data_IF_870428884068
#
_entry.id   IF_870428884068
#
_cell.length_a   1.000
_cell.length_b   1.000
_cell.length_c   1.000
_cell.angle_alpha   90.00
_cell.angle_beta   90.00
_cell.angle_gamma   90.00
#
_symmetry.space_group_name_H-M   'P 1'
#
loop_
_entity.id
_entity.type
_entity.pdbx_description
1 polymer ?
#
# COMPACT_ATOMS: atom_id res chain seq x y z
N UNK A 1 -0.88 16.54 4.71
CA UNK A 1 -1.54 15.30 4.65
C UNK A 1 -3.03 15.42 4.38
N UNK A 2 -3.75 15.51 3.17
CA UNK A 2 -5.25 16.06 3.32
C UNK A 2 -5.79 14.52 3.76
N UNK A 3 -6.09 14.41 5.32
CA UNK A 3 -6.14 12.98 5.55
C UNK A 3 -8.16 12.94 5.83
N UNK A 4 -8.97 13.81 5.74
CA UNK A 4 -10.38 13.92 5.62
C UNK A 4 -10.49 13.14 4.36
N UNK A 5 -9.75 12.68 3.36
CA UNK A 5 -9.99 11.75 2.46
C UNK A 5 -10.23 9.82 2.60
N UNK A 6 -9.73 10.06 3.72
CA UNK A 6 -9.75 8.59 4.25
C UNK A 6 -10.77 8.39 5.40
N UNK A 7 -11.49 7.43 5.02
CA UNK A 7 -12.32 6.48 5.93
C UNK A 7 -11.53 5.93 7.43
N UNK A 8 -12.07 5.87 8.36
CA UNK A 8 -11.55 5.13 9.70
C UNK A 8 -11.10 4.05 9.90
N UNK A 9 -11.36 3.52 8.65
CA UNK A 9 -10.28 2.17 8.56
C UNK A 9 -9.13 2.07 7.73
N UNK A 10 -9.01 2.76 7.26
CA UNK A 10 -7.88 3.38 6.03
C UNK A 10 -6.96 4.07 6.98
N UNK A 11 -7.68 5.28 8.00
CA UNK A 11 -6.89 5.79 9.19
C UNK A 11 -6.59 5.08 9.79
N UNK A 12 -6.92 4.19 10.13
CA UNK A 12 -5.90 2.57 10.86
C UNK A 12 -4.97 2.17 10.87
N UNK A 13 -5.13 1.72 9.38
CA UNK A 13 -4.12 1.21 8.11
C UNK A 13 -3.10 2.08 8.12
N UNK A 14 -3.15 3.09 8.04
CA UNK A 14 -2.14 4.55 7.80
C UNK A 14 -1.30 4.98 9.26
N UNK A 15 -1.79 4.61 9.99
CA UNK A 15 -1.25 4.87 11.70
C UNK A 15 -0.39 3.37 11.99
N UNK A 16 -0.67 2.39 11.66
CA UNK A 16 -0.12 0.94 12.06
C UNK A 16 1.03 0.70 10.97
N UNK A 17 0.77 1.26 10.07
CA UNK A 17 1.91 1.15 8.73
C UNK A 17 2.87 2.33 9.21
N UNK A 18 2.82 3.37 9.81
CA UNK A 18 3.41 4.18 9.79
C UNK A 18 3.95 5.34 8.49
N UNK A 19 2.48 5.26 7.86
CA UNK A 19 2.72 5.97 6.28
C UNK A 19 2.66 7.45 6.08
N UNK A 20 3.40 7.92 5.35
CA UNK A 20 3.94 7.77 4.43
C UNK A 20 4.76 6.83 4.34
N UNK A 21 5.74 6.90 5.31
CA UNK A 21 7.11 5.68 5.19
C UNK A 21 7.18 4.57 5.61
N UNK A 22 6.72 3.55 5.03
CA UNK A 22 6.93 2.20 4.85
C UNK A 22 7.93 1.90 4.70
N UNK A 23 8.68 1.37 5.54
CA UNK A 23 10.72 0.67 4.88
C UNK A 23 10.23 0.03 3.66
N UNK A 24 10.84 0.65 2.55
CA UNK A 24 11.34 0.32 1.34
C UNK A 24 10.13 0.65 0.37
N UNK A 25 9.09 1.34 0.53
CA UNK A 25 7.81 1.38 -0.14
C UNK A 25 7.61 2.77 -0.26
N UNK A 26 6.73 3.14 -0.91
CA UNK A 26 5.97 4.28 -1.35
C UNK A 26 4.47 4.21 -1.31
N UNK A 27 3.55 4.97 -1.22
CA UNK A 27 1.95 5.37 -1.42
C UNK A 27 2.09 5.74 -2.83
N UNK A 28 1.70 5.09 -4.16
CA UNK A 28 1.32 5.62 -5.42
C UNK A 28 0.36 5.53 -5.33
N UNK A 29 -0.14 6.28 -7.02
CA UNK A 29 -1.37 5.90 -7.78
C UNK A 29 -2.37 6.96 -7.21
N UNK A 30 -4.12 6.74 -6.97
CA UNK A 30 -4.93 7.66 -7.15
C UNK A 30 -5.07 7.99 -5.93
N UNK A 31 -4.61 7.22 -4.75
CA UNK A 31 -4.83 7.67 -3.38
C UNK A 31 -3.42 8.17 -2.64
N UNK A 32 -2.13 8.40 -3.18
CA UNK A 32 -1.40 9.49 -2.84
C UNK A 32 -1.56 10.55 -3.70
N UNK A 33 -1.84 10.72 -4.73
CA UNK A 33 -2.49 11.82 -5.25
C UNK A 33 -3.71 12.82 -4.51
N UNK A 34 -4.59 11.77 -4.11
CA UNK A 34 -5.68 12.08 -3.12
C UNK A 34 -5.26 12.35 -1.75
N UNK A 35 -3.96 12.07 -1.76
CA UNK A 35 -3.99 12.79 -0.19
C UNK A 35 -2.91 14.22 0.05
N UNK A 36 -2.34 14.23 -1.30
CA UNK A 36 -1.38 15.39 -1.30
C UNK A 36 -2.76 16.91 -2.18
N UNK A 37 -3.36 16.36 -2.50
CA UNK A 37 -4.02 17.59 -3.44
C UNK A 37 -5.89 17.47 -2.35
N UNK A 38 -6.31 16.77 -2.01
CA UNK A 38 -7.84 16.55 -1.22
C UNK A 38 -8.41 16.13 -2.00
N UNK A 39 -8.71 16.04 -3.32
CA UNK A 39 -9.67 16.72 -4.31
C UNK A 39 -10.34 15.22 -4.19
N UNK A 40 -10.50 13.98 -3.65
CA UNK A 40 -11.71 12.95 -3.82
C UNK A 40 -11.11 12.28 -2.51
N UNK A 41 -12.12 11.23 -2.16
CA UNK A 41 -11.95 9.69 -1.19
C UNK A 41 -11.44 9.16 -2.44
N UNK A 42 -10.35 7.83 -1.99
CA UNK A 42 -9.84 6.66 -2.68
C UNK A 42 -9.80 5.53 -1.74
N UNK A 43 -9.95 4.55 -2.22
CA UNK A 43 -10.47 3.85 -1.10
C UNK A 43 -9.30 2.31 -0.87
N UNK A 44 -8.26 2.14 -1.85
CA UNK A 44 -7.31 1.27 -1.89
C UNK A 44 -6.30 1.57 -1.17
N UNK A 45 -4.82 1.01 -1.45
CA UNK A 45 -3.78 1.72 -1.17
C UNK A 45 -2.72 0.75 -1.93
N UNK A 46 -1.86 1.84 -2.58
CA UNK A 46 -0.69 1.15 -3.63
C UNK A 46 0.71 1.02 -3.29
N UNK A 47 1.12 0.48 -3.07
CA UNK A 47 2.63 0.69 -2.61
C UNK A 47 3.32 0.17 -3.68
N UNK A 48 4.60 0.33 -3.51
CA UNK A 48 5.27 0.74 -4.87
C UNK A 48 6.75 0.81 -3.92
N UNK A 49 7.42 -0.60 -4.61
CA UNK A 49 9.07 -0.19 -4.34
C UNK A 49 9.95 -0.13 -5.48
N UNK A 50 11.41 0.19 -4.81
CA UNK A 50 12.15 -0.13 -6.75
C UNK A 50 13.49 -1.24 -5.92
N UNK A 51 12.82 -1.78 -4.70
CA UNK A 51 13.59 -3.28 -4.36
C UNK A 51 12.57 -3.73 -4.28
N UNK A 52 13.21 -5.60 -4.78
CA UNK A 52 12.71 -6.62 -4.54
C UNK A 52 12.42 -7.15 -3.36
N UNK A 53 11.06 -7.42 -3.10
CA UNK A 53 10.59 -7.79 -1.30
C UNK A 53 10.13 -9.56 -1.77
N UNK A 54 10.21 -10.14 -0.43
CA UNK A 54 9.96 -11.47 -0.44
C UNK A 54 8.46 -11.33 0.60
N UNK A 55 7.42 -11.43 -0.89
CA UNK A 55 6.04 -11.69 -0.82
C UNK A 55 5.28 -12.22 -0.09
N UNK A 56 5.82 -13.57 0.30
CA UNK A 56 5.54 -14.72 1.36
C UNK A 56 5.94 -14.23 2.75
N UNK A 57 6.70 -13.28 3.21
CA UNK A 57 7.33 -13.17 4.30
C UNK A 57 6.25 -11.33 4.47
N UNK A 58 6.56 -10.47 3.62
CA UNK A 58 5.44 -9.50 3.90
C UNK A 58 4.28 -10.05 4.16
N UNK A 59 3.54 -11.20 3.72
CA UNK A 59 2.06 -11.36 3.57
C UNK A 59 2.05 -12.14 5.53
N UNK A 60 2.93 -12.78 6.01
CA UNK A 60 2.92 -12.46 7.38
C UNK A 60 3.11 -11.38 7.90
N UNK A 61 3.67 -10.65 7.79
CA UNK A 61 4.03 -9.57 8.77
C UNK A 61 2.69 -8.70 8.71
N UNK A 62 2.44 -8.38 7.59
CA UNK A 62 0.76 -7.96 7.55
C UNK A 62 -0.51 -8.94 8.28
N UNK A 63 -0.13 -10.18 8.21
CA UNK A 63 -0.70 -10.48 9.25
C UNK A 63 -0.74 -10.78 10.54
N UNK A 64 0.10 -10.71 11.03
CA UNK A 64 0.96 -10.03 11.99
C UNK A 64 0.15 -9.04 12.92
N UNK A 65 0.59 -8.22 12.05
CA UNK A 65 0.05 -6.43 12.29
C UNK A 65 -1.48 -6.56 12.49
N UNK A 66 -2.19 -7.12 11.50
CA UNK A 66 -3.24 -6.84 11.53
C UNK A 66 -4.11 -8.31 11.39
N UNK A 67 -4.39 -8.90 12.22
CA UNK A 67 -4.84 -10.16 12.49
C UNK A 67 -5.97 -10.49 11.27
N UNK A 68 -7.35 -9.73 11.19
CA UNK A 68 -7.92 -9.48 10.01
C UNK A 68 -7.59 -9.61 8.77
N UNK A 69 -6.40 -8.86 8.34
CA UNK A 69 -5.81 -9.28 6.90
C UNK A 69 -6.02 -10.48 6.11
N UNK A 70 -6.79 -10.69 4.77
CA UNK A 70 -6.41 -11.76 4.04
C UNK A 70 -5.87 -11.56 2.92
N UNK A 71 -4.92 -12.56 2.95
CA UNK A 71 -4.46 -12.55 1.42
C UNK A 71 -4.60 -12.72 0.53
N UNK A 72 -4.80 -11.62 -0.54
CA UNK A 72 -5.88 -12.29 -1.92
C UNK A 72 -5.07 -12.71 -3.34
N UNK A 73 -3.67 -12.11 -3.31
CA UNK A 73 -2.53 -12.72 -4.13
C UNK A 73 -1.20 -12.37 -3.25
N UNK A 74 -0.56 -14.17 -4.24
CA UNK A 74 1.24 -13.66 -3.62
C UNK A 74 1.72 -14.27 -4.58
N UNK A 75 2.46 -13.28 -5.44
CA UNK A 75 3.56 -13.73 -6.59
C UNK A 75 4.64 -12.97 -6.73
N UNK A 76 5.54 -13.45 -7.24
CA UNK A 76 6.93 -12.52 -7.38
C UNK A 76 6.79 -11.41 -7.71
N UNK A 77 7.29 -10.58 -6.21
CA UNK A 77 7.34 -9.43 -5.95
C UNK A 77 5.96 -8.27 -6.21
N UNK A 78 4.97 -9.05 -6.17
CA UNK A 78 3.47 -8.66 -5.94
C UNK A 78 2.90 -9.61 -4.87
N UNK A 79 2.10 -8.53 -4.11
CA UNK A 79 1.44 -9.00 -3.09
C UNK A 79 0.13 -8.37 -2.85
N UNK A 80 -0.85 -8.74 -2.90
CA UNK A 80 -2.51 -8.24 -2.50
C UNK A 80 -3.14 -8.52 -1.20
N UNK A 81 -3.63 -7.78 -0.48
CA UNK A 81 -4.28 -7.73 0.88
C UNK A 81 -5.42 -7.39 0.85
N UNK A 82 -6.23 -7.42 1.80
CA UNK A 82 -7.67 -6.67 2.55
C UNK A 82 -7.68 -7.01 3.62
N UNK A 83 -7.54 -5.69 4.62
CA UNK A 83 -7.70 -5.65 5.87
C UNK A 83 -9.23 -4.66 5.99
N UNK A 84 -10.16 -5.33 6.62
CA UNK A 84 -11.48 -4.92 6.44
C UNK A 84 -11.86 -4.69 4.73
N UNK A 85 -12.18 -3.63 4.60
CA UNK A 85 -12.55 -3.26 3.76
C UNK A 85 -11.74 -2.46 2.65
N UNK A 86 -10.66 -2.07 3.14
CA UNK A 86 -9.40 -1.83 2.25
C UNK A 86 -8.30 -2.33 1.63
N UNK A 87 -8.37 -2.78 0.33
CA UNK A 87 -6.85 -3.10 -0.07
C UNK A 87 -6.23 -2.33 -0.24
N UNK A 88 -4.85 -3.37 -0.60
CA UNK A 88 -3.30 -3.08 -0.16
C UNK A 88 -2.81 -3.79 -1.23
N UNK A 89 -2.02 -3.07 -2.35
CA UNK A 89 -1.22 -3.59 -3.20
C UNK A 89 0.32 -3.52 -3.00
N UNK A 90 1.15 -4.20 -3.35
CA UNK A 90 2.44 -4.05 -3.46
C UNK A 90 3.10 -4.45 -4.35
N UNK A 91 3.82 -3.70 -4.82
CA UNK A 91 4.53 -4.21 -6.30
C UNK A 91 5.78 -3.78 -6.16
N UNK A 92 6.70 -4.23 -6.92
CA UNK A 92 8.36 -4.20 -7.52
C UNK A 92 8.32 -2.81 -8.81
N UNK A 93 8.26 -1.92 -8.71
CA UNK A 93 8.57 -1.35 -10.27
C UNK A 93 9.78 -0.88 -10.36
N UNK A 94 10.67 -1.69 -11.83
CA UNK A 94 12.09 -1.18 -12.13
C UNK A 94 11.36 0.41 -13.27
N UNK A 95 12.65 1.45 -12.56
CA UNK A 95 12.32 2.90 -13.80
C UNK A 95 13.37 2.36 -14.76
N UNK A 96 12.85 2.09 -16.02
CA UNK A 96 13.49 2.30 -16.94
C UNK A 96 13.45 3.29 -17.94
N UNK A 97 14.22 4.04 -17.58
CA UNK A 97 13.95 5.29 -18.49
C UNK A 97 14.11 5.15 -20.10
N UNK A 98 12.85 5.15 -20.96
CA UNK A 98 13.21 5.34 -22.67
C UNK A 98 14.04 6.08 -22.76
N UNK A 99 14.92 5.86 -23.53
CA UNK A 99 16.16 6.22 -24.39
C UNK A 99 15.46 6.15 -25.33
N UNK A 100 14.42 7.43 -26.02
CA UNK A 100 14.26 8.29 -27.07
C UNK A 100 15.49 8.24 -28.12
#
# INVERSE_FOLDING_TARGET
MHSHILNKNQLAIVKELKLPKAPGFYLAGGTALALQIGHRTSIDFDFYSQKKFPSPRLAKDIKKTFPNAKTLLTAEDTLKSIIGETELSFFTIRINYLNL
#
